data_IF_769133038871
#
_entry.id   IF_769133038871
#
_cell.length_a   1.000
_cell.length_b   1.000
_cell.length_c   1.000
_cell.angle_alpha   90.00
_cell.angle_beta   90.00
_cell.angle_gamma   90.00
#
_symmetry.space_group_name_H-M   'P 1'
#
loop_
_entity.id
_entity.type
_entity.pdbx_description
1 polymer ?
#
# COMPACT_ATOMS: atom_id res chain seq x y z
N UNK A 1 -1.05 -13.06 13.51
CA UNK A 1 -2.08 -12.32 13.00
C UNK A 1 -2.30 -12.08 11.67
N UNK A 2 -3.25 -12.77 11.49
CA UNK A 2 -3.67 -12.07 9.80
C UNK A 2 -4.15 -10.92 8.93
N UNK A 3 -4.12 -10.72 7.98
CA UNK A 3 -4.56 -9.27 7.37
C UNK A 3 -6.05 -9.33 7.55
N UNK A 4 -6.34 -8.16 7.79
CA UNK A 4 -8.04 -8.00 8.02
C UNK A 4 -7.96 -6.73 7.01
N UNK A 5 -8.82 -6.28 6.53
CA UNK A 5 -9.26 -4.96 5.66
C UNK A 5 -9.40 -3.67 6.49
N UNK A 6 -9.98 -3.60 7.42
CA UNK A 6 -10.22 -2.68 8.53
C UNK A 6 -9.11 -2.47 9.62
N UNK A 7 -7.85 -3.42 10.05
CA UNK A 7 -6.88 -3.35 10.70
C UNK A 7 -5.69 -2.77 9.08
N UNK A 8 -6.24 -3.02 8.19
CA UNK A 8 -4.91 -2.75 7.14
C UNK A 8 -3.79 -2.92 7.18
N UNK A 9 -3.51 -4.46 8.07
CA UNK A 9 -2.21 -4.79 8.53
C UNK A 9 -2.19 -6.05 8.81
N UNK A 10 -0.98 -6.89 9.03
CA UNK A 10 -0.46 -7.88 9.54
C UNK A 10 0.22 -8.10 10.25
N UNK A 11 0.63 -9.47 10.88
CA UNK A 11 1.82 -9.74 11.60
C UNK A 11 1.95 -11.14 12.05
N UNK A 12 3.28 -11.77 11.56
CA UNK A 12 4.22 -13.11 11.71
C UNK A 12 4.84 -12.83 13.11
N UNK A 13 5.08 -14.22 13.34
CA UNK A 13 6.10 -14.52 14.64
C UNK A 13 7.07 -15.23 13.97
N UNK A 14 8.43 -15.21 14.35
CA UNK A 14 9.14 -16.03 13.71
C UNK A 14 10.43 -16.08 15.19
N UNK A 15 11.27 -17.32 15.06
CA UNK A 15 12.43 -17.38 16.15
C UNK A 15 13.53 -16.52 15.51
N UNK A 16 14.28 -15.93 15.86
CA UNK A 16 15.39 -14.92 15.75
C UNK A 16 17.10 -15.73 15.62
N UNK A 17 16.96 -16.77 15.78
CA UNK A 17 18.01 -18.03 15.70
C UNK A 17 19.18 -18.22 16.90
N UNK A 18 18.65 -17.32 18.05
CA UNK A 18 19.45 -16.97 19.19
C UNK A 18 18.39 -17.05 20.40
N UNK A 19 16.98 -18.12 19.75
CA UNK A 19 15.96 -18.66 20.61
C UNK A 19 15.05 -17.91 21.48
N UNK A 20 15.43 -16.58 21.15
CA UNK A 20 14.35 -15.17 20.84
C UNK A 20 13.50 -15.54 19.83
N UNK A 21 12.05 -13.78 19.40
CA UNK A 21 11.68 -14.04 18.88
C UNK A 21 11.01 -12.46 18.50
N UNK A 22 11.08 -12.75 16.90
CA UNK A 22 10.89 -11.46 16.45
C UNK A 22 9.26 -11.49 15.64
N UNK A 23 8.72 -10.42 16.34
CA UNK A 23 7.40 -9.94 14.99
C UNK A 23 7.46 -9.29 14.28
N UNK A 24 7.12 -9.51 13.07
CA UNK A 24 7.16 -9.12 11.70
C UNK A 24 6.15 -8.38 11.60
N UNK A 25 5.58 -7.00 11.04
CA UNK A 25 4.31 -6.48 10.84
C UNK A 25 4.66 -5.89 9.50
N UNK A 26 3.81 -5.83 8.61
CA UNK A 26 3.49 -4.91 7.20
C UNK A 26 1.89 -4.65 7.31
N UNK A 27 1.87 -3.44 7.02
CA UNK A 27 0.66 -2.75 6.74
C UNK A 27 0.04 -1.26 5.81
N UNK A 28 -0.90 -0.66 6.31
CA UNK A 28 -0.66 0.74 5.37
C UNK A 28 0.55 1.82 6.22
N UNK A 29 1.09 2.45 5.46
CA UNK A 29 2.31 3.17 5.98
C UNK A 29 1.56 4.25 7.39
N UNK A 30 0.64 4.79 7.11
CA UNK A 30 -0.28 5.70 8.27
C UNK A 30 -0.42 4.59 9.51
N UNK A 31 -1.02 3.22 9.39
CA UNK A 31 -0.84 2.71 10.43
C UNK A 31 0.29 2.06 11.04
N UNK A 32 0.92 1.63 10.25
CA UNK A 32 2.26 1.36 10.99
C UNK A 32 3.31 2.39 11.81
N UNK A 33 3.01 3.44 11.22
CA UNK A 33 3.70 4.96 11.56
C UNK A 33 2.85 4.89 13.15
N UNK A 34 1.58 4.76 13.53
CA UNK A 34 1.11 5.27 14.30
C UNK A 34 1.41 4.47 15.52
N UNK A 35 1.33 2.79 15.31
CA UNK A 35 2.02 2.04 16.01
C UNK A 35 3.68 1.54 16.82
N UNK A 36 4.49 2.61 15.32
CA UNK A 36 6.04 2.56 15.90
C UNK A 36 6.42 3.40 16.73
N UNK A 37 7.39 3.53 17.56
CA UNK A 37 8.10 4.25 18.57
C UNK A 37 9.45 4.34 18.19
N UNK A 38 10.18 3.50 17.66
CA UNK A 38 11.51 3.54 16.82
C UNK A 38 11.65 3.44 15.35
N UNK A 39 12.48 3.72 14.81
CA UNK A 39 13.03 3.23 13.48
C UNK A 39 14.27 2.48 13.18
N UNK A 40 14.63 2.16 12.23
CA UNK A 40 16.06 1.37 12.28
C UNK A 40 17.19 2.87 11.45
N UNK A 41 17.87 3.18 12.01
CA UNK A 41 18.46 4.18 10.77
C UNK A 41 19.78 3.98 11.05
N UNK A 42 20.69 3.34 9.82
CA UNK A 42 21.79 3.43 9.74
C UNK A 42 22.15 2.47 10.58
N UNK A 43 21.39 1.10 10.34
CA UNK A 43 22.18 0.36 11.64
C UNK A 43 21.54 0.42 13.11
N UNK A 44 20.80 1.44 13.76
CA UNK A 44 20.81 1.90 14.59
C UNK A 44 19.27 1.91 14.97
N UNK A 45 18.83 1.64 16.41
CA UNK A 45 17.14 1.49 16.61
C UNK A 45 17.18 2.84 17.31
N UNK A 46 16.70 3.79 16.85
CA UNK A 46 16.71 5.70 17.46
C UNK A 46 14.85 6.05 17.35
N UNK A 47 14.22 6.85 18.40
CA UNK A 47 13.34 7.05 18.36
C UNK A 47 12.71 7.98 17.19
N UNK A 48 11.77 7.61 17.00
CA UNK A 48 10.74 8.27 15.70
C UNK A 48 10.05 9.11 15.98
N UNK A 49 10.71 10.22 15.47
CA UNK A 49 10.34 11.49 15.91
C UNK A 49 8.90 12.22 15.24
N UNK A 50 8.11 13.19 15.26
CA UNK A 50 7.08 13.55 14.45
C UNK A 50 7.49 13.94 13.35
N UNK A 51 8.95 14.62 13.04
CA UNK A 51 9.48 15.30 12.02
C UNK A 51 10.03 14.05 10.90
N UNK A 52 10.40 12.28 11.59
CA UNK A 52 10.94 11.37 10.90
C UNK A 52 9.52 11.12 10.09
N UNK A 53 8.36 11.48 11.13
CA UNK A 53 6.86 10.38 10.74
C UNK A 53 6.74 11.51 9.56
N UNK A 54 6.43 13.08 9.61
CA UNK A 54 6.42 13.83 8.28
C UNK A 54 7.20 13.72 7.05
N UNK A 55 8.36 13.10 7.37
CA UNK A 55 9.20 12.91 5.98
C UNK A 55 9.15 11.62 5.42
N UNK A 56 8.37 10.53 6.47
CA UNK A 56 8.17 9.14 5.96
C UNK A 56 6.78 8.91 5.11
N UNK A 57 5.38 10.16 5.76
CA UNK A 57 4.17 10.23 5.16
C UNK A 57 4.53 11.11 3.48
N UNK A 58 5.30 12.20 3.61
CA UNK A 58 5.32 12.84 2.12
C UNK A 58 6.45 11.57 0.89
N UNK A 59 7.14 10.54 2.03
CA UNK A 59 7.74 9.98 0.72
C UNK A 59 6.56 9.04 0.39
N UNK A 60 5.55 8.51 0.89
CA UNK A 60 5.08 7.93 1.00
C UNK A 60 4.00 8.08 -0.32
N UNK A 61 3.62 9.52 -0.13
CA UNK A 61 3.14 10.23 -0.98
C UNK A 61 3.58 10.58 -2.16
N UNK A 62 5.11 10.80 -2.20
CA UNK A 62 5.78 10.59 -3.66
C UNK A 62 5.89 9.52 -4.23
N UNK A 63 5.75 7.92 -3.46
CA UNK A 63 5.68 6.85 -4.08
C UNK A 63 4.73 6.45 -4.70
N UNK A 64 3.23 7.10 -4.28
CA UNK A 64 2.20 7.00 -4.59
C UNK A 64 1.66 7.88 -6.23
N UNK A 65 2.24 8.60 -5.85
CA UNK A 65 2.46 9.43 -7.57
C UNK A 65 3.32 8.54 -8.33
N UNK A 66 4.09 7.55 -7.86
CA UNK A 66 4.66 7.41 -8.99
C UNK A 66 4.02 5.76 -9.04
N UNK A 67 2.96 5.82 -9.10
CA UNK A 67 1.86 4.95 -8.87
C UNK A 67 2.16 3.11 -8.38
N UNK A 68 3.16 3.45 -7.54
CA UNK A 68 3.20 2.50 -6.43
C UNK A 68 2.44 1.98 -5.42
N UNK A 69 1.99 0.85 -5.37
CA UNK A 69 1.18 0.37 -4.21
C UNK A 69 2.39 0.24 -2.76
N UNK A 70 2.14 0.92 -1.67
CA UNK A 70 3.06 1.11 -0.58
C UNK A 70 2.63 0.78 0.33
N UNK A 71 3.55 -0.31 0.96
CA UNK A 71 3.21 -0.99 1.81
C UNK A 71 4.47 -0.18 2.98
N UNK A 72 4.30 -0.55 4.13
CA UNK A 72 5.42 -0.26 5.67
C UNK A 72 5.79 -1.45 6.40
N UNK A 73 6.49 -1.62 6.74
CA UNK A 73 7.15 -2.67 7.22
C UNK A 73 7.82 -2.31 8.54
N UNK A 74 7.52 -2.88 9.54
CA UNK A 74 8.32 -2.70 11.53
C UNK A 74 8.31 -4.17 11.62
N UNK A 75 9.24 -4.04 12.78
CA UNK A 75 9.24 -5.37 13.75
C UNK A 75 9.80 -4.90 15.47
N UNK A 76 9.55 -6.10 16.19
CA UNK A 76 9.21 -6.37 17.31
C UNK A 76 10.37 -7.05 17.95
N UNK A 77 10.86 -6.57 18.67
CA UNK A 77 12.02 -7.98 19.48
C UNK A 77 10.18 -8.26 20.71
N UNK A 78 10.43 -9.78 20.48
CA UNK A 78 9.35 -10.11 21.42
C UNK A 78 10.32 -11.25 22.52
N UNK A 79 9.73 -10.89 24.07
CA UNK A 79 10.46 -11.61 24.84
C UNK A 79 9.05 -12.15 25.62
N UNK A 80 9.52 -13.83 25.66
CA UNK A 80 8.14 -14.34 26.53
C UNK A 80 8.83 -14.86 27.86
N UNK A 81 7.74 -15.22 29.10
CA UNK A 81 8.38 -15.83 30.23
C UNK A 81 9.19 -17.40 30.18
N UNK A 82 10.01 -17.61 31.08
CA UNK A 82 10.89 -18.72 30.40
C UNK A 82 9.68 -20.10 30.79
N UNK A 83 9.47 -20.70 29.67
CA UNK A 83 8.39 -21.98 29.56
C UNK A 83 7.28 -21.29 28.49
N UNK A 84 7.09 -19.80 28.56
CA UNK A 84 6.09 -19.72 27.10
C UNK A 84 6.41 -19.67 26.29
N UNK A 85 5.83 -19.66 25.08
CA UNK A 85 5.74 -18.92 23.60
C UNK A 85 5.37 -18.38 23.24
N UNK A 86 4.85 -18.34 21.81
CA UNK A 86 3.90 -17.87 20.70
C UNK A 86 2.63 -18.78 20.90
N UNK A 87 2.64 -20.09 21.35
CA UNK A 87 1.54 -20.72 20.87
C UNK A 87 0.62 -20.15 21.96
N UNK A 88 1.14 -19.57 23.40
CA UNK A 88 -0.26 -19.17 23.73
C UNK A 88 -0.95 -17.92 23.36
N UNK A 89 -0.38 -17.45 22.35
CA UNK A 89 -1.16 -16.41 21.55
C UNK A 89 -2.40 -17.17 20.84
N UNK A 90 -2.65 -18.39 20.61
CA UNK A 90 -3.42 -19.38 19.94
C UNK A 90 -4.75 -19.24 20.09
N UNK A 91 -4.49 -18.83 21.22
CA UNK A 91 -5.91 -19.31 22.32
C UNK A 91 -6.87 -17.55 22.39
N UNK A 92 -6.13 -16.52 21.71
CA UNK A 92 -6.49 -15.26 22.11
C UNK A 92 -7.21 -14.56 20.58
N UNK A 93 -8.43 -14.39 20.55
CA UNK A 93 -8.93 -13.69 19.49
C UNK A 93 -7.71 -12.47 18.43
N UNK A 94 -7.97 -12.37 17.58
CA UNK A 94 -7.36 -11.92 16.72
C UNK A 94 -7.30 -10.23 17.17
N UNK A 95 -8.09 -9.60 17.42
CA UNK A 95 -8.09 -8.11 18.30
C UNK A 95 -7.20 -8.16 19.03
N UNK A 96 -7.00 -9.21 20.50
CA UNK A 96 -6.65 -9.41 21.59
C UNK A 96 -4.89 -9.54 21.49
N UNK A 97 -4.78 -10.66 20.43
CA UNK A 97 -3.45 -10.68 19.64
C UNK A 97 -2.92 -9.62 19.19
N UNK A 98 -3.60 -9.27 18.49
CA UNK A 98 -2.49 -7.66 17.76
C UNK A 98 -3.00 -6.45 18.81
N UNK A 99 -3.65 -6.42 20.02
CA UNK A 99 -3.41 -5.34 20.72
C UNK A 99 -2.05 -5.51 21.67
N UNK A 100 -2.09 -6.68 21.96
CA UNK A 100 -0.51 -7.18 22.87
C UNK A 100 0.44 -7.26 21.30
N UNK A 101 0.53 -7.44 20.82
CA UNK A 101 1.70 -7.52 19.82
C UNK A 101 1.92 -6.59 18.87
N UNK A 102 0.78 -5.79 18.51
CA UNK A 102 1.46 -4.90 17.46
C UNK A 102 1.38 -3.35 17.89
N UNK A 103 2.27 -2.96 18.51
CA UNK A 103 2.52 -2.08 19.42
C UNK A 103 4.56 -2.07 20.13
N UNK A 104 4.53 -0.61 19.69
CA UNK A 104 6.20 -0.43 20.20
C UNK A 104 6.83 -1.09 19.21
N UNK A 105 6.58 -0.75 17.87
CA UNK A 105 7.24 -1.48 16.25
C UNK A 105 8.72 -0.54 16.63
N UNK A 106 9.82 -1.06 15.69
CA UNK A 106 10.64 -0.33 14.87
C UNK A 106 10.61 -0.25 13.26
N UNK A 107 9.89 0.95 13.20
CA UNK A 107 10.07 0.98 11.64
C UNK A 107 11.28 0.70 11.16
N UNK A 108 11.03 -0.24 9.84
CA UNK A 108 12.04 -0.35 9.18
C UNK A 108 12.20 0.42 8.05
N UNK A 109 11.25 0.66 7.18
CA UNK A 109 10.49 1.33 5.71
C UNK A 109 9.53 1.04 5.10
N UNK A 110 9.44 1.77 4.37
CA UNK A 110 8.64 1.69 3.02
C UNK A 110 8.50 0.57 1.68
N UNK A 111 7.93 -0.31 1.68
CA UNK A 111 8.16 -0.91 0.18
C UNK A 111 7.12 -0.57 -0.72
N UNK A 112 8.09 -0.40 -1.94
CA UNK A 112 6.52 0.15 -3.10
C UNK A 112 6.82 -1.09 -4.01
N UNK A 113 5.61 -1.06 -4.07
CA UNK A 113 5.46 -2.46 -5.72
C UNK A 113 4.63 -2.15 -6.59
N UNK A 114 4.62 -2.47 -7.89
CA UNK A 114 4.34 -1.98 -8.98
C UNK A 114 3.53 -3.36 -9.90
N UNK A 115 2.61 -2.87 -10.47
CA UNK A 115 2.26 -4.38 -11.31
C UNK A 115 2.19 -3.87 -12.59
N UNK A 116 3.33 -4.32 -13.15
CA UNK A 116 3.17 -3.53 -14.74
C UNK A 116 2.46 -4.15 -15.76
N UNK A 117 1.73 -2.97 -16.42
CA UNK A 117 1.10 -3.70 -17.46
C UNK A 117 1.98 -5.16 -18.25
N UNK A 118 1.25 -6.07 -19.25
CA UNK A 118 1.63 -6.80 -19.74
C UNK A 118 2.67 -5.66 -21.13
N UNK A 119 3.60 -6.68 -21.58
CA UNK A 119 4.76 -5.52 -22.53
C UNK A 119 3.51 -5.60 -23.74
N UNK A 120 3.31 -6.89 -23.89
CA UNK A 120 2.34 -7.09 -25.36
C UNK A 120 0.94 -6.05 -25.71
N UNK A 121 0.15 -5.50 -24.01
CA UNK A 121 -0.57 -4.53 -24.13
C UNK A 121 -0.46 -3.21 -24.57
N UNK A 122 0.97 -2.47 -24.42
CA UNK A 122 0.79 -1.13 -25.29
C UNK A 122 0.90 -1.60 -26.95
N UNK A 123 1.29 -2.65 -27.26
CA UNK A 123 1.30 -2.65 -29.18
C UNK A 123 -0.33 -3.11 -28.87
N UNK A 124 -0.83 -3.76 -28.62
CA UNK A 124 -2.76 -3.56 -28.76
C UNK A 124 -3.32 -2.58 -28.47
N UNK A 125 -3.40 -1.61 -27.48
CA UNK A 125 -3.37 -0.32 -27.88
C UNK A 125 -3.44 0.61 -28.86
N UNK A 126 -1.88 0.40 -29.39
CA UNK A 126 -1.53 1.11 -30.65
C UNK A 126 -2.21 0.40 -31.70
N UNK A 127 -2.21 -0.85 -31.87
CA UNK A 127 -2.87 -1.50 -33.16
C UNK A 127 -4.51 -0.93 -33.02
N UNK A 128 -5.06 -1.22 -32.12
CA UNK A 128 -6.39 -0.45 -31.65
C UNK A 128 -6.59 0.80 -32.10
N UNK A 129 -5.85 1.64 -31.91
CA UNK A 129 -5.89 3.00 -32.23
C UNK A 129 -6.25 3.05 -33.72
N UNK A 130 -4.72 2.65 -34.04
CA UNK A 130 -4.76 2.77 -35.62
C UNK A 130 -5.98 2.42 -36.17
N UNK A 131 -7.15 1.31 -35.65
CA UNK A 131 -7.66 0.74 -36.39
C UNK A 131 -9.37 1.68 -35.82
N UNK A 132 -8.77 2.59 -35.44
CA UNK A 132 -9.91 4.21 -35.02
C UNK A 132 -10.81 3.74 -33.17
N UNK A 133 -10.63 2.21 -33.33
CA UNK A 133 -10.83 1.70 -31.93
C UNK A 133 -10.60 2.33 -30.53
N UNK A 134 -10.92 3.30 -29.62
CA UNK A 134 -11.00 4.18 -28.46
C UNK A 134 -10.71 3.33 -27.23
N UNK A 135 -9.66 3.06 -26.39
CA UNK A 135 -9.45 1.89 -25.66
C UNK A 135 -9.88 2.98 -24.11
N UNK A 136 -10.49 2.74 -23.55
CA UNK A 136 -10.93 2.66 -22.20
C UNK A 136 -10.35 1.82 -21.29
N UNK A 137 -9.77 2.42 -19.88
CA UNK A 137 -9.37 1.64 -18.75
C UNK A 137 -10.34 1.34 -17.47
N UNK A 138 -10.79 0.67 -16.94
CA UNK A 138 -11.34 0.13 -15.86
C UNK A 138 -10.89 -0.26 -14.64
N UNK A 139 -10.54 0.35 -13.47
CA UNK A 139 -9.75 -0.49 -12.66
C UNK A 139 -10.75 0.50 -11.45
N UNK A 140 -10.03 -0.65 -9.93
CA UNK A 140 -10.35 -0.22 -8.77
C UNK A 140 -9.07 0.11 -8.03
N UNK A 141 -8.29 0.70 -9.15
CA UNK A 141 -6.91 1.31 -8.47
C UNK A 141 -7.63 2.58 -8.09
N UNK A 142 -6.07 3.30 -6.72
CA UNK A 142 -5.84 4.71 -7.16
C UNK A 142 -6.12 5.59 -8.68
N UNK A 143 -6.67 6.75 -8.47
CA UNK A 143 -6.77 7.47 -9.83
C UNK A 143 -4.98 8.15 -10.46
N UNK A 144 -4.22 8.31 -9.49
CA UNK A 144 -2.66 8.41 -9.71
C UNK A 144 -2.34 7.29 -10.59
N UNK A 145 -2.40 6.25 -9.81
CA UNK A 145 -2.30 4.72 -10.29
C UNK A 145 -2.71 4.42 -11.43
N UNK A 146 -3.99 4.73 -11.66
CA UNK A 146 -4.35 4.17 -12.99
C UNK A 146 -4.47 5.18 -14.00
N UNK A 147 -4.21 6.80 -14.11
CA UNK A 147 -3.53 7.57 -15.14
C UNK A 147 -2.32 7.00 -15.13
N UNK A 148 -1.31 6.61 -14.15
CA UNK A 148 0.41 6.45 -15.19
C UNK A 148 0.49 5.33 -15.59
N UNK A 149 -0.46 4.22 -15.14
CA UNK A 149 -0.77 2.77 -16.45
C UNK A 149 -1.06 3.43 -17.44
N UNK A 150 -2.23 3.94 -17.79
CA UNK A 150 -2.95 4.55 -18.72
C UNK A 150 -1.59 5.39 -19.50
N UNK A 151 -1.03 6.36 -19.23
CA UNK A 151 0.07 7.32 -19.95
C UNK A 151 1.22 6.24 -20.47
N UNK A 152 1.67 5.10 -19.89
CA UNK A 152 2.81 4.41 -20.14
C UNK A 152 1.80 3.30 -21.31
N UNK A 153 0.65 2.97 -21.33
CA UNK A 153 0.08 2.09 -22.14
C UNK A 153 -0.42 2.89 -23.63
N UNK A 154 0.31 4.25 -23.64
CA UNK A 154 -0.41 5.61 -24.56
C UNK A 154 -2.11 5.44 -24.85
N UNK A 155 -2.89 5.11 -23.71
CA UNK A 155 -4.60 5.22 -23.29
C UNK A 155 -4.82 6.53 -23.42
N UNK A 156 -4.15 7.54 -22.88
CA UNK A 156 -3.95 9.00 -22.21
C UNK A 156 -2.94 9.85 -22.51
N UNK A 157 -2.95 10.81 -23.18
CA UNK A 157 -1.72 11.87 -23.14
C UNK A 157 -1.20 12.32 -21.72
N UNK A 158 -0.43 13.53 -21.87
CA UNK A 158 -0.32 14.39 -20.74
C UNK A 158 -1.07 15.04 -19.58
N UNK A 159 -2.36 15.46 -20.66
CA UNK A 159 -3.56 15.98 -19.96
C UNK A 159 -4.77 14.95 -19.70
N UNK A 160 -4.64 13.54 -19.90
CA UNK A 160 -5.36 12.56 -19.69
C UNK A 160 -6.03 12.50 -18.47
N UNK A 161 -7.30 12.67 -18.24
CA UNK A 161 -8.17 12.80 -16.71
C UNK A 161 -8.85 11.46 -16.51
N UNK A 162 -8.72 10.68 -15.16
CA UNK A 162 -9.49 9.87 -14.76
C UNK A 162 -10.90 10.42 -14.08
N UNK A 163 -12.12 9.72 -14.19
CA UNK A 163 -13.27 9.84 -13.10
C UNK A 163 -13.72 8.95 -12.43
N UNK A 164 -13.49 9.04 -11.09
CA UNK A 164 -13.93 8.48 -9.99
C UNK A 164 -15.17 8.14 -10.21
N UNK A 165 -15.57 6.64 -9.36
CA UNK A 165 -17.15 6.02 -9.41
C UNK A 165 -17.84 6.98 -8.89
N UNK A 166 -17.54 7.83 -7.61
CA UNK A 166 -18.13 9.15 -6.82
C UNK A 166 -18.46 10.37 -8.00
N UNK A 167 -17.50 10.59 -9.01
CA UNK A 167 -17.78 11.45 -9.26
C UNK A 167 -19.06 10.99 -10.67
N UNK A 168 -18.86 9.60 -11.09
CA UNK A 168 -19.77 9.34 -12.01
C UNK A 168 -21.08 9.03 -11.30
N UNK A 169 -21.51 8.83 -10.47
CA UNK A 169 -22.41 8.55 -9.59
C UNK A 169 -23.19 9.64 -9.41
N UNK A 170 -22.33 11.32 -9.20
CA UNK A 170 -23.18 12.45 -9.74
C UNK A 170 -23.67 13.33 -10.86
N UNK A 171 -23.24 12.18 -11.99
CA UNK A 171 -22.91 13.01 -13.08
C UNK A 171 -24.69 12.95 -13.65
N UNK A 172 -25.21 13.79 -14.11
CA UNK A 172 -26.63 13.40 -15.36
C UNK A 172 -25.78 12.68 -16.73
N UNK A 173 -26.77 12.32 -16.76
CA UNK A 173 -27.08 11.93 -18.31
C UNK A 173 -26.19 12.17 -19.52
N UNK A 174 -26.79 13.22 -19.08
CA UNK A 174 -25.84 14.61 -20.31
C UNK A 174 -24.44 15.02 -19.76
N UNK A 175 -24.05 15.00 -18.86
CA UNK A 175 -22.62 14.97 -17.79
C UNK A 175 -21.97 14.19 -18.46
N UNK A 176 -22.50 12.49 -18.22
CA UNK A 176 -21.68 11.24 -18.34
C UNK A 176 -21.40 11.81 -19.56
N UNK A 177 -22.53 11.55 -20.69
CA UNK A 177 -21.96 11.40 -22.47
C UNK A 177 -20.51 12.65 -22.51
N UNK A 178 -20.73 13.48 -22.02
CA UNK A 178 -19.34 14.58 -22.39
C UNK A 178 -18.44 14.17 -21.54
N UNK A 179 -18.57 13.25 -20.69
CA UNK A 179 -17.24 12.87 -19.99
C UNK A 179 -16.89 11.75 -20.57
N UNK A 180 -17.32 10.73 -20.77
CA UNK A 180 -17.13 9.53 -21.79
C UNK A 180 -16.60 10.52 -22.96
N UNK A 181 -17.24 11.42 -23.48
CA UNK A 181 -16.37 11.79 -24.73
C UNK A 181 -14.81 12.40 -24.45
N UNK A 182 -14.58 13.32 -23.29
CA UNK A 182 -13.44 13.76 -22.86
C UNK A 182 -12.38 12.66 -22.29
N UNK A 183 -12.76 11.38 -21.30
CA UNK A 183 -12.19 10.63 -21.14
C UNK A 183 -11.36 8.92 -22.00
N UNK A 184 -10.38 9.00 -21.81
CA UNK A 184 -9.95 7.96 -22.88
C UNK A 184 -9.41 6.91 -21.84
#
# INVERSE_FOLDING_TARGET
>A
VPFESERRRMSVITEDGDGGYLLHVKGAPDVILELSTHMLRDGRIVPLTDQDRQAILDENLRMADQALRVLAVAYRPLSFPAGEGPDQLAELSTDEAAARLERNLVFLGLLGMIDPPRPEVKQAVAAARRAGIRTVMITGDHPATALAVARELGIVGAEGRAVTGRELDQLSHSELIAAVEECQ
#
